data_IF_051447205960
#
_entry.id   IF_051447205960
#
_cell.length_a   1.000
_cell.length_b   1.000
_cell.length_c   1.000
_cell.angle_alpha   90.00
_cell.angle_beta   90.00
_cell.angle_gamma   90.00
#
_symmetry.space_group_name_H-M   'P 1'
#
loop_
_entity.id
_entity.type
_entity.pdbx_description
1 polymer ?
#
# COMPACT_ATOMS: atom_id res chain seq x y z
N UNK A 1 17.27 16.34 -7.18
CA UNK A 1 15.87 15.64 -7.62
C UNK A 1 15.12 15.21 -6.72
N UNK A 2 13.21 15.29 -6.73
CA UNK A 2 12.79 14.94 -5.70
C UNK A 2 12.17 13.46 -6.32
N UNK A 3 12.09 12.19 -5.63
CA UNK A 3 11.67 10.82 -6.15
C UNK A 3 10.34 10.83 -5.07
N UNK A 4 9.35 10.57 -5.84
CA UNK A 4 8.39 9.68 -4.81
C UNK A 4 8.01 8.60 -5.30
N UNK A 5 7.84 8.00 -3.55
CA UNK A 5 7.64 6.24 -3.19
C UNK A 5 6.65 6.05 -3.05
N UNK A 6 5.83 5.52 -3.89
CA UNK A 6 4.46 5.15 -3.19
C UNK A 6 4.05 3.30 -2.77
N UNK A 7 3.69 2.98 -1.40
CA UNK A 7 3.24 2.39 -0.88
C UNK A 7 2.30 2.03 -0.89
N UNK A 8 1.28 0.62 -1.02
CA UNK A 8 0.52 0.03 -1.04
C UNK A 8 0.17 -1.34 -0.21
N UNK A 9 -0.75 -1.64 0.34
CA UNK A 9 -0.93 -2.89 0.42
C UNK A 9 -1.53 -3.02 2.55
N UNK A 10 -1.05 -4.71 2.58
CA UNK A 10 -1.44 -4.93 3.86
C UNK A 10 0.02 -4.71 4.85
N UNK A 11 -0.08 -4.77 6.14
CA UNK A 11 1.08 -4.62 6.93
C UNK A 11 1.97 -6.04 6.83
N UNK A 12 0.99 -7.14 6.59
CA UNK A 12 2.25 -7.94 6.53
C UNK A 12 3.00 -7.89 5.22
N UNK A 13 2.84 -7.76 3.73
CA UNK A 13 3.79 -7.47 2.98
C UNK A 13 4.68 -6.46 2.82
N UNK A 14 4.05 -5.30 3.88
CA UNK A 14 4.79 -4.25 3.70
C UNK A 14 5.91 -3.89 4.87
N UNK A 15 5.64 -4.90 5.98
CA UNK A 15 6.22 -4.91 6.94
C UNK A 15 7.76 -5.69 6.99
N UNK A 16 7.54 -6.82 5.88
CA UNK A 16 8.24 -7.59 5.36
C UNK A 16 9.50 -7.39 4.51
N UNK A 17 9.52 -6.04 3.79
CA UNK A 17 10.25 -5.54 2.87
C UNK A 17 10.55 -4.33 3.49
N UNK A 18 10.37 -3.61 4.86
CA UNK A 18 10.36 -2.30 5.11
C UNK A 18 11.85 -2.11 4.95
N UNK A 19 12.72 -2.76 6.02
CA UNK A 19 14.05 -3.06 6.04
C UNK A 19 15.00 -2.77 4.58
N UNK A 20 14.42 -3.29 3.35
CA UNK A 20 14.97 -2.97 2.16
C UNK A 20 14.43 -1.99 1.50
N UNK A 21 13.21 -1.14 1.82
CA UNK A 21 12.89 0.37 1.60
C UNK A 21 13.78 1.26 2.28
N UNK A 22 13.84 0.85 3.12
CA UNK A 22 14.88 2.14 4.11
C UNK A 22 16.50 1.46 3.39
N UNK A 23 16.90 1.11 3.22
CA UNK A 23 18.82 0.64 2.56
C UNK A 23 17.64 1.42 0.76
N UNK A 24 17.73 1.33 0.38
CA UNK A 24 16.39 1.56 -0.80
C UNK A 24 16.95 3.34 -0.73
N UNK A 25 16.15 3.83 0.19
CA UNK A 25 15.71 5.40 0.75
C UNK A 25 17.39 5.90 0.98
N UNK A 26 18.09 5.34 1.83
CA UNK A 26 19.41 6.20 1.98
C UNK A 26 20.30 5.82 1.34
N UNK A 27 20.25 4.67 0.24
CA UNK A 27 21.17 4.84 -0.96
C UNK A 27 20.61 6.15 -2.05
N UNK A 28 19.37 6.39 -1.95
CA UNK A 28 18.89 7.74 -3.04
C UNK A 28 19.55 8.93 -2.49
N UNK A 29 18.95 8.78 -1.17
CA UNK A 29 19.72 10.20 -0.78
C UNK A 29 20.99 10.39 -0.30
N UNK A 30 21.49 9.21 -0.50
CA UNK A 30 23.53 9.59 -0.67
C UNK A 30 23.55 9.73 -1.82
N UNK A 31 22.71 9.90 -2.78
CA UNK A 31 23.16 10.26 -4.10
C UNK A 31 22.44 11.57 -4.65
N UNK A 32 21.88 12.20 -3.81
CA UNK A 32 21.73 13.79 -3.52
C UNK A 32 20.53 13.95 -3.90
N UNK A 33 19.46 12.78 -4.35
CA UNK A 33 17.96 12.74 -4.25
C UNK A 33 17.19 13.46 -2.58
N UNK A 34 16.10 14.00 -3.27
CA UNK A 34 15.11 13.92 -2.16
C UNK A 34 13.89 13.05 -2.08
N UNK A 35 14.14 12.10 -0.87
CA UNK A 35 12.95 10.68 -1.51
C UNK A 35 11.51 11.03 -0.24
N UNK A 36 10.47 11.19 -0.78
CA UNK A 36 9.41 11.38 -0.47
C UNK A 36 8.63 10.15 -0.26
N UNK A 37 8.08 9.29 0.92
CA UNK A 37 7.43 8.45 0.41
C UNK A 37 5.67 8.78 1.16
N UNK A 38 4.89 8.08 0.51
CA UNK A 38 3.29 8.33 0.49
C UNK A 38 2.80 6.97 0.95
N UNK A 39 1.94 6.61 1.59
CA UNK A 39 1.68 5.13 2.01
C UNK A 39 -0.15 5.16 1.97
N UNK A 40 -0.67 3.94 1.25
CA UNK A 40 -1.68 3.54 1.61
C UNK A 40 -2.08 1.88 2.25
N UNK A 41 -3.08 2.09 3.19
CA UNK A 41 -2.84 0.91 3.91
C UNK A 41 -4.50 0.68 4.01
N UNK A 42 -4.37 -0.79 4.46
CA UNK A 42 -6.01 -1.12 4.96
C UNK A 42 -6.56 -1.33 6.47
N UNK A 43 -7.13 -0.82 7.54
CA UNK A 43 -7.42 -1.16 8.38
C UNK A 43 -7.44 -2.45 9.67
N UNK A 44 -7.44 -3.36 8.50
CA UNK A 44 -7.40 -5.38 8.44
C UNK A 44 -6.08 -5.37 7.68
N UNK A 45 -5.51 -6.41 8.67
CA UNK A 45 -4.23 -7.40 8.24
C UNK A 45 -4.91 -8.65 7.45
N UNK A 46 -4.42 -9.48 6.81
CA UNK A 46 -4.80 -10.82 5.88
C UNK A 46 -3.62 -11.45 7.04
N UNK A 47 -4.26 -12.35 7.64
CA UNK A 47 -3.31 -13.20 8.30
C UNK A 47 -3.80 -15.10 7.56
N UNK A 48 -2.76 -16.14 7.34
CA UNK A 48 -2.88 -16.80 6.84
C UNK A 48 -3.82 -17.72 7.85
N UNK A 49 -5.14 -18.34 7.43
CA UNK A 49 -5.87 -19.20 8.51
C UNK A 49 -4.92 -20.71 9.39
N UNK A 50 -5.34 -20.44 10.63
CA UNK A 50 -4.97 -21.67 11.60
C UNK A 50 -5.91 -21.91 12.09
N UNK A 51 -5.94 -23.42 11.94
CA UNK A 51 -6.92 -24.55 12.75
C UNK A 51 -5.78 -25.32 13.49
N UNK A 52 -5.67 -24.70 14.44
CA UNK A 52 -4.89 -25.11 15.93
C UNK A 52 -3.45 -25.11 15.62
N UNK A 53 -2.75 -26.00 15.10
CA UNK A 53 -1.29 -25.75 15.06
C UNK A 53 -1.02 -25.84 13.51
N UNK A 54 -1.79 -26.14 12.91
CA UNK A 54 -1.71 -26.57 11.30
C UNK A 54 -2.18 -24.82 10.92
N UNK A 55 -1.29 -24.43 9.59
CA UNK A 55 -1.64 -23.14 8.63
C UNK A 55 -2.43 -23.91 7.67
N UNK A 56 -3.09 -23.08 7.18
CA UNK A 56 -4.18 -23.90 5.74
C UNK A 56 -3.55 -23.03 4.66
N UNK A 57 -2.88 -23.77 3.73
CA UNK A 57 -2.19 -22.70 2.68
C UNK A 57 -3.23 -22.33 1.99
N UNK A 58 -2.89 -20.77 1.13
CA UNK A 58 -4.24 -20.23 0.23
C UNK A 58 -5.34 -19.98 1.09
N UNK A 59 -5.73 -20.33 2.32
CA UNK A 59 -6.79 -19.64 3.08
C UNK A 59 -6.46 -18.55 4.21
N UNK A 60 -6.95 -17.61 4.08
CA UNK A 60 -6.41 -16.19 4.54
C UNK A 60 -8.01 -15.74 5.12
N UNK A 61 -7.67 -14.87 6.82
CA UNK A 61 -8.88 -14.60 7.72
C UNK A 61 -7.77 -12.78 7.73
N UNK A 62 -9.36 -12.20 7.66
CA UNK A 62 -9.09 -10.77 7.37
C UNK A 62 -9.21 -10.48 9.40
N UNK A 63 -8.33 -9.80 9.88
CA UNK A 63 -7.93 -9.10 11.52
C UNK A 63 -7.66 -8.02 11.53
N UNK A 64 -8.15 -7.11 12.64
CA UNK A 64 -8.17 -5.93 12.65
C UNK A 64 -6.80 -5.47 12.74
N UNK A 65 -5.89 -4.39 12.20
CA UNK A 65 -4.37 -4.06 12.43
C UNK A 65 -4.08 -3.73 13.34
N UNK A 66 -3.40 -4.45 13.83
CA UNK A 66 -2.64 -4.06 14.85
C UNK A 66 -1.15 -3.36 14.55
N UNK A 67 -0.77 -2.65 15.67
CA UNK A 67 0.75 -2.07 15.20
C UNK A 67 0.69 -0.92 13.96
N UNK A 68 -0.23 -0.56 13.57
CA UNK A 68 -0.20 0.83 13.27
C UNK A 68 0.77 1.54 13.24
N UNK A 69 1.31 2.27 14.40
CA UNK A 69 2.04 2.81 14.34
C UNK A 69 3.27 2.33 14.15
N UNK A 70 3.77 1.18 14.49
CA UNK A 70 4.94 0.28 13.41
C UNK A 70 5.19 0.76 12.60
N UNK A 71 3.75 0.56 11.26
CA UNK A 71 4.09 0.80 10.19
C UNK A 71 4.20 1.98 9.39
N UNK A 72 3.79 3.17 10.23
CA UNK A 72 4.06 4.51 10.06
C UNK A 72 5.29 5.04 10.61
N UNK A 73 5.63 4.28 11.23
CA UNK A 73 7.35 4.46 12.01
C UNK A 73 8.49 3.90 10.87
N UNK A 74 8.27 3.03 10.36
CA UNK A 74 9.13 2.31 9.34
C UNK A 74 9.67 2.91 8.62
N UNK A 75 9.33 3.98 7.68
CA UNK A 75 9.28 4.80 6.77
C UNK A 75 9.39 6.15 7.07
N UNK A 76 10.47 7.05 6.47
CA UNK A 76 9.52 8.88 6.76
C UNK A 76 8.55 8.97 5.64
N UNK A 77 7.49 8.44 6.05
CA UNK A 77 6.15 8.76 5.19
C UNK A 77 6.25 10.54 5.51
N UNK A 78 5.72 10.82 4.20
CA UNK A 78 5.20 12.11 4.57
C UNK A 78 3.47 12.61 4.33
N UNK A 79 2.75 11.90 3.63
CA UNK A 79 1.50 11.13 3.99
C UNK A 79 1.46 9.52 4.13
N UNK A 80 -0.43 9.66 4.61
CA UNK A 80 -0.51 8.26 4.43
C UNK A 80 -2.42 8.18 5.05
N UNK A 81 -3.04 7.02 4.77
CA UNK A 81 -3.63 7.16 4.61
C UNK A 81 -3.97 5.50 5.23
N UNK A 82 -5.26 4.75 5.73
CA UNK A 82 -5.73 4.34 6.56
C UNK A 82 -7.15 3.69 6.29
N UNK A 83 -7.73 3.08 5.23
CA UNK A 83 -9.22 2.96 4.98
C UNK A 83 -9.90 1.29 5.22
N UNK A 84 -11.27 1.20 5.47
CA UNK A 84 -11.72 0.25 6.02
C UNK A 84 -12.22 -0.34 4.58
N UNK A 85 -11.51 -1.78 4.31
CA UNK A 85 -11.33 -2.20 3.29
C UNK A 85 -12.58 -3.23 2.93
N UNK A 86 -13.70 -3.75 3.39
CA UNK A 86 -15.01 -3.81 3.50
C UNK A 86 -15.74 -2.85 3.02
N UNK A 87 -16.26 -1.58 3.47
CA UNK A 87 -16.56 -0.67 2.74
C UNK A 87 -15.87 -0.14 1.88
N UNK A 88 -14.81 -0.17 1.54
CA UNK A 88 -14.43 0.16 0.20
C UNK A 88 -14.50 -1.21 -0.64
N UNK A 89 -14.60 -2.10 -0.35
CA UNK A 89 -14.53 -3.37 -1.31
C UNK A 89 -16.24 -3.11 -2.06
N UNK A 90 -16.92 -3.18 -1.24
CA UNK A 90 -18.51 -2.70 -1.21
C UNK A 90 -19.21 -1.50 -2.27
N UNK A 91 -18.13 -0.80 -2.37
CA UNK A 91 -18.34 0.87 -3.09
C UNK A 91 -17.82 0.41 -4.43
N UNK A 92 -16.73 -0.24 -4.59
CA UNK A 92 -15.81 -0.91 -5.92
C UNK A 92 -16.85 -0.64 -7.00
N UNK A 93 -16.52 -0.04 -7.79
CA UNK A 93 -17.60 -0.20 -9.29
C UNK A 93 -16.08 -0.21 -10.30
N UNK A 94 -16.27 -2.05 -10.40
CA UNK A 94 -15.51 -2.18 -12.00
C UNK A 94 -15.55 -1.36 -12.69
N UNK A 95 -15.11 -1.31 -14.05
CA UNK A 95 -15.40 -1.59 -15.66
C UNK A 95 -15.56 -2.35 -16.02
N UNK A 96 -16.64 -2.32 -16.75
CA UNK A 96 -17.31 -3.67 -17.35
C UNK A 96 -16.59 -4.73 -18.20
N UNK A 97 -15.27 -4.02 -18.84
CA UNK A 97 -14.58 -4.65 -19.47
C UNK A 97 -13.44 -5.46 -18.38
N UNK A 98 -13.38 -5.51 -17.24
CA UNK A 98 -13.36 -6.38 -16.13
C UNK A 98 -14.21 -7.55 -16.48
N UNK A 99 -14.61 -8.08 -16.86
CA UNK A 99 -15.18 -9.13 -16.97
C UNK A 99 -14.56 -10.26 -17.79
N UNK A 100 -13.43 -9.71 -18.41
CA UNK A 100 -12.54 -10.90 -19.23
C UNK A 100 -12.25 -11.46 -18.37
N UNK A 101 -11.72 -11.62 -16.75
CA UNK A 101 -11.32 -12.26 -15.67
C UNK A 101 -12.66 -13.36 -15.27
N UNK A 102 -12.13 -14.56 -15.33
CA UNK A 102 -13.24 -15.64 -15.04
C UNK A 102 -13.63 -15.66 -13.92
N UNK A 103 -12.90 -15.10 -12.68
CA UNK A 103 -13.15 -15.32 -11.62
C UNK A 103 -13.78 -14.07 -10.63
N UNK A 104 -14.97 -13.91 -10.12
CA UNK A 104 -14.93 -12.28 -9.37
C UNK A 104 -14.51 -12.16 -8.60
N UNK A 105 -14.24 -13.07 -7.75
CA UNK A 105 -12.89 -12.80 -6.62
C UNK A 105 -11.56 -11.92 -6.64
N UNK A 106 -10.93 -12.83 -8.10
CA UNK A 106 -9.76 -12.10 -8.93
C UNK A 106 -10.21 -10.76 -9.02
N UNK A 107 -11.07 -10.19 -9.84
CA UNK A 107 -11.19 -9.14 -10.30
C UNK A 107 -11.23 -7.98 -9.27
N UNK A 108 -12.37 -8.30 -7.89
CA UNK A 108 -12.18 -7.27 -6.77
C UNK A 108 -10.70 -7.19 -6.35
N UNK A 109 -10.17 -8.16 -6.31
CA UNK A 109 -8.88 -8.24 -5.44
C UNK A 109 -7.43 -7.15 -6.23
N UNK A 110 -8.00 -7.59 -7.42
CA UNK A 110 -6.95 -6.36 -8.30
C UNK A 110 -7.58 -5.43 -8.55
N UNK A 111 -8.80 -5.12 -8.42
CA UNK A 111 -9.71 -3.58 -8.02
C UNK A 111 -8.84 -2.97 -6.90
N UNK A 112 -9.97 -3.65 -5.62
CA UNK A 112 -8.49 -3.17 -4.32
C UNK A 112 -7.38 -3.07 -4.37
N UNK A 113 -6.77 -3.64 -5.43
CA UNK A 113 -5.08 -3.07 -5.29
C UNK A 113 -5.03 -1.97 -6.00
N UNK A 114 -5.41 -1.55 -7.45
CA UNK A 114 -5.68 -0.59 -8.13
C UNK A 114 -5.94 0.41 -7.33
N UNK A 115 -7.29 0.32 -6.78
CA UNK A 115 -7.97 1.30 -5.62
C UNK A 115 -6.58 2.18 -4.77
N UNK A 116 -5.89 0.68 -3.78
CA UNK A 116 -4.96 1.39 -2.76
C UNK A 116 -3.72 2.14 -3.42
N UNK A 117 -3.39 1.03 -4.75
CA UNK A 117 -2.39 2.60 -5.60
C UNK A 117 -2.70 3.86 -5.94
N UNK A 118 -4.03 4.29 -6.97
CA UNK A 118 -4.65 5.43 -6.36
C UNK A 118 -4.26 6.37 -5.28
N UNK A 119 -4.80 5.72 -4.22
CA UNK A 119 -5.14 6.75 -2.89
C UNK A 119 -3.15 6.78 -2.43
N UNK A 120 -2.83 6.02 -2.88
CA UNK A 120 -1.12 6.62 -2.27
C UNK A 120 -0.58 7.41 -3.58
N UNK A 121 -1.27 7.41 -4.38
CA UNK A 121 -0.85 9.05 -5.53
C UNK A 121 -1.44 9.63 -5.32
N UNK A 122 -2.42 9.99 -5.14
CA UNK A 122 -3.45 10.74 -4.41
C UNK A 122 -2.80 11.94 -3.48
N UNK A 123 -2.40 11.37 -2.23
CA UNK A 123 -1.85 11.71 -1.45
C UNK A 123 -0.35 12.41 -1.93
N UNK A 124 0.43 11.64 -2.71
CA UNK A 124 1.30 12.62 -3.19
C UNK A 124 0.92 13.45 -4.01
N UNK A 125 0.31 13.79 -4.83
CA UNK A 125 -0.47 15.12 -5.73
C UNK A 125 -1.01 15.88 -4.15
N UNK A 126 -1.66 15.66 -3.50
CA UNK A 126 -1.91 16.41 -2.47
C UNK A 126 -0.82 17.53 -2.16
N UNK A 127 0.23 16.24 -1.43
CA UNK A 127 1.45 16.73 -1.06
C UNK A 127 2.24 17.80 -1.74
N UNK A 128 2.49 17.38 -3.06
CA UNK A 128 2.94 18.53 -3.90
C UNK A 128 2.59 19.66 -4.06
N UNK A 129 0.97 19.45 -4.33
CA UNK A 129 0.33 21.14 -4.45
C UNK A 129 0.39 22.06 -2.58
N UNK A 130 0.34 20.87 -1.84
CA UNK A 130 0.74 21.73 -0.49
C UNK A 130 2.07 22.68 0.28
N UNK A 131 3.10 21.86 -1.05
CA UNK A 131 4.41 21.86 -0.47
C UNK A 131 5.46 22.80 -1.44
N UNK A 132 4.06 22.76 -2.84
CA UNK A 132 4.95 24.00 -3.98
C UNK A 132 5.84 23.03 -5.01
N UNK A 133 6.01 21.57 -4.57
CA UNK A 133 7.09 20.79 -5.82
C UNK A 133 6.63 19.65 -6.28
N UNK A 134 7.34 19.08 -7.31
CA UNK A 134 7.45 18.84 -8.26
C UNK A 134 7.92 17.28 -8.16
N UNK A 135 7.68 15.96 -8.33
CA UNK A 135 8.67 14.63 -8.21
C UNK A 135 8.89 14.25 -9.43
N UNK A 136 9.95 14.37 -9.79
CA UNK A 136 10.51 14.52 -11.41
C UNK A 136 10.36 12.49 -11.26
N UNK A 137 10.36 11.89 -10.62
CA UNK A 137 10.50 10.26 -10.69
C UNK A 137 9.33 9.72 -9.67
N UNK A 138 8.64 8.87 -10.08
CA UNK A 138 7.42 8.38 -9.58
C UNK A 138 8.01 6.74 -9.27
N UNK A 139 7.86 6.65 -7.84
CA UNK A 139 8.09 4.60 -7.96
C UNK A 139 7.09 4.28 -7.43
N UNK A 140 6.49 3.30 -7.87
CA UNK A 140 5.56 2.22 -7.03
C UNK A 140 5.98 0.83 -6.31
N UNK A 141 5.82 0.81 -5.21
CA UNK A 141 6.68 -0.10 -4.39
C UNK A 141 5.10 -1.27 -3.83
N UNK A 142 5.82 -2.60 -3.33
CA UNK A 142 4.49 -3.45 -3.30
C UNK A 142 5.32 -4.59 -2.32
#
# INVERSE_FOLDING_TARGET
>A
MYIALLFSGHKRSFMKHAGRWRELIDALEADGAIVNCFFHSWTVDCQVEQRGKQRIEGSYVKVPLEGKQEMINALPFKNYCFEDEDKTEAQLVLPERAFLLDKQAAKKHIGMQLYSMQRSYEQMVQWEKENDIEHSTIVKLR
#
